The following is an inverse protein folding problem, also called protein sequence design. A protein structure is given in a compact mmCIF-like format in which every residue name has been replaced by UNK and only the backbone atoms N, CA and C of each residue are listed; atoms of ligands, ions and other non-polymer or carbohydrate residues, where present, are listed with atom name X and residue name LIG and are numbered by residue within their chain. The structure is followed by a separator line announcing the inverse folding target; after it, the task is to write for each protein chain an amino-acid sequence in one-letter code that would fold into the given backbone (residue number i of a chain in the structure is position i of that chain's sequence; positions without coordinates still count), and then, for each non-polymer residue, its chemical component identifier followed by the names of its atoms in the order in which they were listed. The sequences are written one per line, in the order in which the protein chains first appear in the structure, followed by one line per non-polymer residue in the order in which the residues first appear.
data_IF_862608637997
#
_entry.id   IF_862608637997
#
_cell.length_a   1.000
_cell.length_b   1.000
_cell.length_c   1.000
_cell.angle_alpha   90.00
_cell.angle_beta   90.00
_cell.angle_gamma   90.00
#
_symmetry.space_group_name_H-M   'P 1'
#
loop_
_entity.id
_entity.type
_entity.pdbx_description
1 polymer ?
#
# COMPACT_ATOMS: atom_id res chain seq x y z
N UNK A 1 -15.11 -4.01 35.07
CA UNK A 1 -15.53 -5.32 33.89
C UNK A 1 -16.57 -5.55 33.62
N UNK A 2 -17.99 -5.84 35.65
CA UNK A 2 -18.99 -6.20 35.18
C UNK A 2 -19.90 -4.70 34.65
N UNK A 3 -19.64 -3.97 34.08
CA UNK A 3 -20.67 -2.75 34.22
C UNK A 3 -20.24 -2.83 32.41
N UNK A 4 -19.17 -2.82 32.22
CA UNK A 4 -18.54 -2.86 31.01
C UNK A 4 -19.26 -3.84 30.04
N UNK A 5 -19.09 -5.06 30.58
CA UNK A 5 -20.05 -6.26 30.05
C UNK A 5 -21.22 -6.24 29.85
N UNK A 6 -22.08 -5.58 30.72
CA UNK A 6 -23.35 -5.33 30.94
C UNK A 6 -23.80 -4.23 29.62
N UNK A 7 -22.90 -2.93 29.30
CA UNK A 7 -23.01 -1.90 28.42
C UNK A 7 -22.42 -2.65 26.74
N UNK A 8 -21.52 -3.31 27.17
CA UNK A 8 -21.06 -4.54 25.89
C UNK A 8 -22.54 -4.97 25.06
N UNK A 9 -23.13 -6.25 26.07
CA UNK A 9 -24.14 -6.89 25.69
C UNK A 9 -25.94 -5.96 25.38
N UNK A 10 -25.58 -4.44 25.78
CA UNK A 10 -26.83 -3.90 25.48
C UNK A 10 -26.47 -3.16 24.62
N UNK A 11 -25.46 -2.99 23.76
CA UNK A 11 -25.36 -2.66 22.42
C UNK A 11 -25.11 -3.85 21.58
N UNK A 12 -24.52 -4.65 21.61
CA UNK A 12 -24.87 -5.87 21.01
C UNK A 12 -26.24 -6.41 20.36
N UNK A 13 -27.19 -6.08 21.55
CA UNK A 13 -28.43 -6.83 21.37
C UNK A 13 -29.47 -5.52 20.88
N UNK A 14 -29.07 -4.40 21.31
CA UNK A 14 -30.19 -3.10 21.09
C UNK A 14 -29.80 -2.19 20.18
N UNK A 15 -28.78 -2.10 19.90
CA UNK A 15 -28.58 -1.30 18.58
C UNK A 15 -29.24 -1.58 17.16
N UNK A 16 -29.20 -0.13 16.85
CA UNK A 16 -29.74 -0.45 15.50
C UNK A 16 -29.77 -0.59 14.05
N UNK A 17 -28.24 -0.89 14.00
CA UNK A 17 -27.38 -1.99 12.97
C UNK A 17 -27.06 -2.88 13.95
N UNK A 18 -26.81 -3.71 12.86
CA UNK A 18 -25.85 -4.99 13.20
C UNK A 18 -24.34 -4.89 13.41
N UNK A 19 -23.49 -4.70 14.84
CA UNK A 19 -22.23 -4.30 14.97
C UNK A 19 -21.73 -5.82 15.30
N UNK A 20 -20.19 -5.80 14.73
CA UNK A 20 -19.95 -7.36 14.93
C UNK A 20 -19.50 -6.84 16.80
N UNK A 21 -18.88 -8.25 17.32
CA UNK A 21 -18.30 -8.59 18.67
C UNK A 21 -16.79 -8.00 18.64
N UNK A 22 -16.06 -8.38 17.27
CA UNK A 22 -14.68 -7.38 17.35
C UNK A 22 -14.59 -6.22 16.79
N UNK A 23 -15.57 -5.31 16.64
CA UNK A 23 -16.14 -4.14 16.19
C UNK A 23 -16.11 -3.09 17.13
N UNK A 24 -16.92 -3.69 18.09
CA UNK A 24 -17.36 -3.61 19.44
C UNK A 24 -16.02 -3.63 20.47
N UNK A 25 -15.48 -4.28 20.06
CA UNK A 25 -14.10 -5.19 20.76
C UNK A 25 -12.84 -3.84 20.77
N UNK A 26 -12.53 -3.33 19.18
CA UNK A 26 -11.44 -2.60 18.94
C UNK A 26 -11.75 -1.06 19.36
N UNK A 27 -13.66 -1.11 18.94
CA UNK A 27 -13.96 0.96 19.55
C UNK A 27 -13.77 0.92 21.08
N UNK A 28 -14.03 0.14 21.82
CA UNK A 28 -13.88 -0.32 23.07
C UNK A 28 -12.23 0.07 23.93
N UNK A 29 -11.31 -0.66 22.89
CA UNK A 29 -10.25 -0.82 23.18
C UNK A 29 -9.31 0.23 22.89
N UNK A 30 -9.41 1.07 21.58
CA UNK A 30 -9.34 2.08 20.68
C UNK A 30 -9.78 3.55 22.08
N UNK A 31 -11.39 3.34 22.39
CA UNK A 31 -11.74 4.29 23.19
C UNK A 31 -10.83 4.71 24.84
N UNK A 32 -10.10 3.45 25.29
CA UNK A 32 -10.00 3.10 26.37
C UNK A 32 -8.43 4.09 26.60
N UNK A 33 -7.76 3.94 25.19
CA UNK A 33 -6.03 4.31 25.11
C UNK A 33 -6.61 6.49 24.90
N UNK A 34 -7.11 6.66 23.64
CA UNK A 34 -7.71 7.58 23.54
C UNK A 34 -7.77 8.67 24.78
N UNK A 35 -7.99 8.18 25.95
CA UNK A 35 -7.93 9.20 27.10
C UNK A 35 -6.68 9.19 27.64
N UNK A 36 -5.98 8.16 27.81
CA UNK A 36 -4.62 8.47 28.05
C UNK A 36 -3.39 9.24 28.08
N UNK A 37 -3.75 9.69 26.80
CA UNK A 37 -2.41 10.66 26.20
C UNK A 37 -2.50 10.92 24.37
N UNK A 38 -2.53 11.35 23.91
CA UNK A 38 -2.63 11.98 21.95
C UNK A 38 -1.32 10.93 21.43
N UNK A 39 -0.69 10.08 21.93
CA UNK A 39 0.72 9.17 20.99
C UNK A 39 -0.02 7.92 21.91
N UNK A 40 -0.93 7.50 22.22
CA UNK A 40 -1.68 6.22 22.59
C UNK A 40 -2.27 5.96 21.42
N UNK A 41 -2.59 4.85 20.70
CA UNK A 41 -3.11 4.27 20.01
C UNK A 41 -3.36 2.75 20.28
N UNK A 42 -4.41 2.16 19.81
CA UNK A 42 -4.63 0.84 19.11
C UNK A 42 -4.56 0.53 18.42
N UNK A 43 -3.62 -0.32 17.72
CA UNK A 43 -3.65 -0.74 16.36
C UNK A 43 -4.21 -2.13 16.18
N UNK A 44 -4.74 -2.38 15.20
CA UNK A 44 -5.45 -3.54 15.02
C UNK A 44 -4.40 -4.31 13.93
N UNK A 45 -4.56 -5.90 13.36
CA UNK A 45 -3.45 -6.28 12.96
C UNK A 45 -2.83 -5.49 11.67
N UNK A 46 -4.32 -5.06 10.88
CA UNK A 46 -4.33 -4.41 9.82
C UNK A 46 -3.59 -2.94 9.75
N UNK A 47 -3.42 -2.29 10.58
CA UNK A 47 -3.05 -0.88 10.76
C UNK A 47 -1.77 -1.45 11.50
N UNK A 48 -1.01 -2.41 12.22
CA UNK A 48 0.13 -2.54 12.94
C UNK A 48 1.02 -3.11 11.29
N UNK A 49 0.41 -3.42 10.62
CA UNK A 49 0.77 -3.71 9.18
C UNK A 49 1.58 -2.88 8.48
N UNK A 50 0.63 -1.74 8.43
CA UNK A 50 0.83 -0.37 7.53
C UNK A 50 1.85 0.13 8.47
N UNK A 51 1.87 0.05 9.60
CA UNK A 51 3.00 0.94 10.60
C UNK A 51 4.10 0.37 10.41
N UNK A 52 3.82 -0.92 10.25
CA UNK A 52 5.35 -1.67 9.75
C UNK A 52 5.99 -1.40 8.53
N UNK A 53 5.21 -1.10 7.53
CA UNK A 53 5.25 -1.03 5.84
C UNK A 53 6.27 0.17 6.06
N UNK A 54 5.15 1.16 6.84
CA UNK A 54 5.79 2.98 6.57
C UNK A 54 6.99 2.86 7.22
N UNK A 55 7.46 1.79 8.98
CA UNK A 55 8.32 2.17 9.13
C UNK A 55 9.77 1.65 8.38
N UNK A 56 9.20 0.11 7.99
CA UNK A 56 10.51 -0.12 7.28
C UNK A 56 10.89 -0.04 5.33
N UNK A 57 9.54 0.70 4.69
CA UNK A 57 9.15 0.92 3.08
C UNK A 57 9.23 0.07 2.66
N UNK A 58 8.64 -2.06 3.25
CA UNK A 58 8.43 -3.13 2.38
C UNK A 58 7.24 -3.00 2.28
N UNK A 59 6.62 -3.61 1.47
CA UNK A 59 5.24 -4.58 1.49
C UNK A 59 5.08 -5.19 0.48
N UNK A 60 4.50 -6.21 0.39
CA UNK A 60 4.22 -7.49 -0.40
C UNK A 60 3.42 -6.56 -1.82
N UNK A 61 3.74 -6.68 -2.95
CA UNK A 61 2.80 -6.50 -4.10
C UNK A 61 3.80 -6.59 -5.55
N UNK A 62 3.37 -5.98 -6.52
CA UNK A 62 3.69 -5.36 -7.81
C UNK A 62 4.89 -4.78 -8.37
N UNK A 63 5.08 -3.32 -7.15
CA UNK A 63 5.50 -2.52 -7.88
C UNK A 63 5.00 -1.53 -8.50
N UNK A 64 3.71 -1.23 -8.83
CA UNK A 64 3.10 -0.52 -9.33
C UNK A 64 2.54 1.15 -8.98
N UNK A 65 2.93 2.16 -9.21
CA UNK A 65 1.68 3.24 -9.01
C UNK A 65 1.15 3.51 -9.79
N UNK A 66 -0.28 3.73 -9.12
CA UNK A 66 -1.45 3.53 -10.04
C UNK A 66 -2.35 4.65 -9.35
N UNK A 67 -3.29 5.44 -10.73
CA UNK A 67 -4.32 6.58 -10.88
C UNK A 67 -5.68 5.84 -11.01
N UNK A 68 -6.14 6.69 -10.84
CA UNK A 68 -8.25 6.75 -11.27
C UNK A 68 -8.15 7.66 -12.55
N UNK A 69 -8.39 6.49 -13.51
CA UNK A 69 -8.96 7.58 -15.29
C UNK A 69 -10.48 6.99 -15.47
N UNK A 70 -11.34 7.47 -15.49
CA UNK A 70 -12.58 7.03 -16.17
C UNK A 70 -12.71 6.15 -15.48
N UNK A 71 -13.45 6.14 -14.46
CA UNK A 71 -13.85 4.59 -13.66
C UNK A 71 -12.83 3.12 -14.26
N UNK A 72 -11.19 3.15 -14.27
CA UNK A 72 -10.48 2.57 -14.37
C UNK A 72 -9.19 2.31 -13.94
N UNK A 73 -8.51 1.59 -13.64
CA UNK A 73 -6.90 1.93 -12.80
C UNK A 73 -6.18 2.10 -13.99
N UNK A 74 -5.33 3.12 -13.88
CA UNK A 74 -4.06 3.10 -14.94
C UNK A 74 -3.07 3.78 -14.26
N UNK A 75 -2.19 2.58 -14.74
CA UNK A 75 -0.47 2.42 -14.55
C UNK A 75 -0.08 4.04 -14.61
N UNK A 76 -0.05 4.65 -13.69
CA UNK A 76 1.03 5.81 -13.46
C UNK A 76 2.51 5.72 -14.05
N UNK A 77 3.30 4.71 -13.49
CA UNK A 77 4.89 3.80 -13.58
C UNK A 77 5.04 2.64 -12.89
N UNK A 78 5.27 1.84 -13.70
CA UNK A 78 6.11 0.87 -12.96
C UNK A 78 7.20 1.11 -11.97
N UNK A 79 7.37 0.55 -10.90
CA UNK A 79 8.75 0.81 -10.17
C UNK A 79 9.67 0.00 -10.36
N UNK A 80 11.27 0.58 -10.99
CA UNK A 80 12.18 -0.37 -11.34
C UNK A 80 12.44 -1.42 -10.60
N UNK A 81 12.83 -2.70 -11.30
CA UNK A 81 13.10 -4.20 -11.02
C UNK A 81 12.59 -4.85 -9.98
N UNK A 82 11.19 -4.12 -10.11
CA UNK A 82 9.97 -4.73 -9.54
C UNK A 82 9.20 -5.72 -10.14
N UNK A 83 8.70 -6.67 -9.79
CA UNK A 83 7.37 -7.96 -10.58
C UNK A 83 6.76 -7.31 -11.73
N UNK A 84 6.04 -5.94 -11.60
CA UNK A 84 5.28 -5.35 -12.70
C UNK A 84 6.69 -4.72 -13.82
N UNK A 85 7.24 -3.91 -13.20
CA UNK A 85 8.45 -3.83 -14.60
C UNK A 85 9.29 -4.98 -15.40
N UNK A 86 9.38 -5.87 -14.85
CA UNK A 86 9.99 -7.57 -15.09
C UNK A 86 8.87 -7.78 -16.50
N UNK A 87 7.77 -7.84 -15.88
CA UNK A 87 6.77 -8.43 -16.64
C UNK A 87 6.47 -7.78 -18.07
N UNK A 88 6.88 -6.71 -17.96
CA UNK A 88 6.27 -5.79 -19.09
C UNK A 88 5.69 -4.74 -19.04
N UNK A 89 4.74 -4.76 -18.15
CA UNK A 89 3.72 -3.20 -17.68
C UNK A 89 4.16 -1.94 -17.66
N UNK A 90 3.72 -1.48 -18.16
CA UNK A 90 4.06 -0.09 -18.84
C UNK A 90 3.46 1.35 -18.15
N UNK A 91 3.87 2.48 -17.79
CA UNK A 91 3.36 3.55 -18.01
C UNK A 91 2.41 3.81 -19.10
N UNK A 92 0.83 4.18 -18.14
CA UNK A 92 -0.27 4.33 -19.52
C UNK A 92 -1.31 3.32 -19.46
N UNK A 93 -0.84 2.35 -19.36
CA UNK A 93 -1.47 0.79 -19.39
C UNK A 93 -3.05 0.97 -18.46
N UNK A 94 -3.86 0.83 -19.09
CA UNK A 94 -5.48 0.58 -18.21
C UNK A 94 -5.44 -0.70 -17.79
N UNK A 95 -5.26 -0.93 -16.62
CA UNK A 95 -6.04 -2.07 -15.76
C UNK A 95 -7.33 -2.01 -16.01
N UNK A 96 -8.26 -2.90 -16.41
CA UNK A 96 -9.65 -4.00 -17.36
C UNK A 96 -10.34 -4.67 -15.80
N UNK A 97 -9.35 -5.51 -15.83
CA UNK A 97 -9.43 -6.70 -14.84
C UNK A 97 -8.36 -7.43 -13.98
N UNK A 98 -9.00 -7.70 -12.79
CA UNK A 98 -7.89 -8.28 -12.13
C UNK A 98 -8.66 -9.93 -11.45
N UNK A 99 -7.68 -10.63 -11.88
CA UNK A 99 -8.09 -12.44 -11.32
C UNK A 99 -9.38 -12.11 -12.62
N UNK A 100 -9.66 -12.21 -13.19
CA UNK A 100 -10.51 -12.51 -14.17
C UNK A 100 -12.28 -11.27 -13.87
N UNK A 101 -11.75 -10.55 -12.67
CA UNK A 101 -12.57 -9.84 -12.10
C UNK A 101 -12.96 -8.17 -12.85
N UNK A 102 -13.41 -7.60 -13.48
CA UNK A 102 -13.67 -6.16 -13.80
C UNK A 102 -13.35 -5.11 -12.63
N UNK A 103 -12.44 -4.55 -12.81
CA UNK A 103 -12.11 -3.16 -11.68
C UNK A 103 -12.79 -2.39 -12.35
N UNK A 104 -13.91 -1.80 -12.71
CA UNK A 104 -14.62 -0.80 -13.08
C UNK A 104 -15.45 -0.43 -12.03
N UNK A 105 -15.00 1.06 -11.87
CA UNK A 105 -16.13 1.19 -10.46
C UNK A 105 -15.43 1.07 -8.76
N UNK A 106 -14.43 -0.19 -9.39
CA UNK A 106 -14.19 -0.57 -7.84
C UNK A 106 -13.10 0.98 -6.94
N UNK A 107 -13.29 1.61 -7.59
CA UNK A 107 -11.71 2.80 -7.00
C UNK A 107 -10.67 2.04 -6.63
N UNK A 108 -9.65 3.71 -6.87
CA UNK A 108 -8.35 3.39 -6.47
C UNK A 108 -7.50 2.29 -5.39
N UNK A 109 -8.23 2.86 -4.09
CA UNK A 109 -8.27 2.35 -3.01
C UNK A 109 -7.96 1.02 -3.42
N UNK A 110 -9.58 0.54 -3.21
CA UNK A 110 -9.52 -1.03 -3.40
C UNK A 110 -8.82 -1.64 -4.37
N UNK A 111 -8.16 -1.12 -5.66
CA UNK A 111 -7.25 -1.57 -6.68
C UNK A 111 -6.22 -1.86 -5.78
N UNK A 112 -5.66 -0.96 -5.65
CA UNK A 112 -4.21 -0.85 -4.37
C UNK A 112 -3.91 -2.28 -3.17
N UNK A 113 -5.43 -2.33 -2.51
CA UNK A 113 -5.18 -3.74 -1.93
C UNK A 113 -5.54 -4.82 -2.50
N UNK A 114 -5.83 -4.50 -3.48
CA UNK A 114 -6.33 -6.49 -4.77
C UNK A 114 -4.74 -6.33 -5.27
N UNK A 115 -3.84 -5.37 -5.89
CA UNK A 115 -2.64 -5.07 -6.23
C UNK A 115 -1.21 -6.16 -5.35
N UNK A 116 -1.95 -5.31 -3.77
CA UNK A 116 -0.79 -5.91 -2.67
C UNK A 116 -1.34 -7.60 -2.24
N UNK A 117 -0.59 -8.25 -1.29
CA UNK A 117 -0.70 -8.91 -0.91
C UNK A 117 0.40 -9.83 -0.68
N UNK A 118 0.48 -11.12 -0.27
CA UNK A 118 2.09 -12.08 0.32
C UNK A 118 2.81 -12.43 -0.68
N UNK A 119 3.84 -12.02 -0.71
CA UNK A 119 4.99 -12.21 -1.59
C UNK A 119 4.84 -13.96 -1.95
N UNK A 120 5.34 -13.98 -3.15
CA UNK A 120 4.89 -15.08 -3.66
C UNK A 120 3.70 -15.88 -4.34
N UNK A 121 2.26 -15.21 -4.20
CA UNK A 121 0.94 -14.92 -4.69
C UNK A 121 1.51 -14.30 -5.63
N UNK A 122 0.35 -15.19 -6.74
CA UNK A 122 0.19 -14.65 -8.27
C UNK A 122 -1.29 -13.68 -8.17
N UNK A 123 -0.80 -12.97 -9.15
CA UNK A 123 -2.37 -12.04 -9.68
C UNK A 123 -2.31 -11.92 -11.40
N UNK A 124 -3.32 -12.42 -12.25
CA UNK A 124 -3.77 -11.96 -13.43
C UNK A 124 -3.94 -10.30 -13.56
N UNK A 125 -3.43 -9.82 -14.13
CA UNK A 125 -4.11 -8.33 -14.64
C UNK A 125 -4.71 -8.22 -16.33
N UNK A 126 -5.44 -8.05 -16.95
CA UNK A 126 -6.33 -7.56 -18.45
C UNK A 126 -5.59 -6.04 -18.09
N UNK A 127 -4.64 -5.41 -19.23
CA UNK A 127 -4.64 -4.38 -19.89
C UNK A 127 -4.97 -3.82 -20.55
N UNK A 128 -5.48 -2.29 -21.07
CA UNK A 128 -5.12 -1.82 -22.30
C UNK A 128 -4.16 -0.67 -22.62
N UNK A 129 -3.13 -1.26 -23.36
CA UNK A 129 -2.18 -0.56 -24.03
C UNK A 129 -2.55 0.94 -25.36
N UNK A 130 -2.30 1.71 -25.51
CA UNK A 130 -2.38 2.68 -26.71
C UNK A 130 -1.75 2.25 -27.63
N UNK A 131 -2.14 1.63 -28.83
CA UNK A 131 -1.14 1.29 -30.06
C UNK A 131 -1.28 -0.30 -30.52
N UNK A 132 -1.36 -1.23 -29.39
CA UNK A 132 -1.86 -2.33 -29.27
C UNK A 132 -3.44 -2.84 -29.93
N UNK A 133 -3.63 -3.58 -30.79
CA UNK A 133 -4.74 -4.14 -31.26
C UNK A 133 -5.92 -5.26 -30.39
N UNK A 134 -5.29 -5.14 -28.86
CA UNK A 134 -6.51 -5.81 -27.99
C UNK A 134 -6.04 -5.67 -26.68
N UNK A 135 -6.45 -6.59 -25.69
CA UNK A 135 -6.11 -6.52 -24.25
C UNK A 135 -5.05 -7.06 -24.58
N UNK A 136 -3.81 -7.00 -23.40
CA UNK A 136 -2.59 -7.76 -22.72
C UNK A 136 -2.89 -8.32 -21.46
N UNK A 137 -2.57 -9.86 -21.37
CA UNK A 137 -2.67 -10.51 -20.17
C UNK A 137 -1.48 -10.47 -19.55
N UNK A 138 -1.15 -10.36 -18.55
CA UNK A 138 -0.40 -10.39 -17.53
C UNK A 138 -0.32 -11.10 -16.12
N UNK A 139 0.43 -12.72 -15.92
CA UNK A 139 0.37 -13.25 -14.88
C UNK A 139 1.50 -12.50 -13.66
N UNK A 140 1.41 -11.55 -12.67
CA UNK A 140 2.64 -11.48 -12.25
C UNK A 140 2.13 -11.92 -10.74
N UNK A 141 3.89 -12.53 -10.15
CA UNK A 141 4.33 -13.02 -8.92
C UNK A 141 4.56 -12.17 -7.85
N UNK A 142 3.40 -11.46 -7.28
CA UNK A 142 4.09 -10.32 -6.36
C UNK A 142 5.24 -11.31 -5.32
N UNK A 143 6.18 -9.49 -4.99
CA UNK A 143 7.40 -9.87 -4.42
C UNK A 143 7.52 -8.82 -3.20
N UNK A 144 8.29 -8.71 -2.55
CA UNK A 144 8.83 -7.59 -1.44
C UNK A 144 9.39 -6.32 -2.16
N UNK A 145 8.13 -5.44 -2.14
CA UNK A 145 8.49 -4.33 -2.47
C UNK A 145 9.29 -3.20 -1.87
N UNK A 146 10.55 -2.32 -2.11
CA UNK A 146 11.33 -2.04 -1.65
C UNK A 146 11.21 -0.41 -2.45
N UNK A 147 10.20 0.41 -1.39
CA UNK A 147 10.53 1.97 -1.56
C UNK A 147 12.04 2.86 -0.98
N UNK A 148 12.96 3.15 -1.45
CA UNK A 148 14.01 3.93 -0.79
C UNK A 148 13.56 5.28 -0.61
N UNK A 149 13.87 5.29 0.45
CA UNK A 149 13.30 6.85 0.93
C UNK A 149 14.52 8.25 0.83
N UNK A 150 15.77 7.74 0.32
CA UNK A 150 16.84 8.49 0.11
C UNK A 150 16.68 8.46 -1.07
N UNK A 151 17.22 9.63 -2.51
CA UNK A 151 17.75 9.53 -3.67
C UNK A 151 19.27 10.63 -3.42
N UNK A 152 19.59 10.15 -4.34
CA UNK A 152 20.96 11.42 -4.96
C UNK A 152 20.94 11.98 -6.71
N UNK A 153 21.51 13.06 -6.57
CA UNK A 153 21.77 12.99 -8.01
C UNK A 153 22.65 14.29 -7.82
N UNK A 154 23.69 14.32 -9.42
CA UNK A 154 24.35 15.26 -9.39
C UNK A 154 23.37 16.36 -10.16
N UNK A 155 23.33 18.15 -9.28
CA UNK A 155 22.80 18.97 -9.90
C UNK A 155 24.12 19.65 -11.22
N UNK A 156 24.91 19.92 -10.92
CA UNK A 156 26.11 20.19 -11.72
C UNK A 156 27.41 19.85 -11.10
N UNK A 157 27.99 19.69 -12.22
CA UNK A 157 30.11 19.60 -11.35
C UNK A 157 29.90 19.83 -10.27
N UNK A 158 30.93 19.07 -9.04
CA UNK A 158 31.09 19.37 -7.45
C UNK A 158 29.77 20.04 -7.11
N UNK A 159 28.18 19.47 -6.95
CA UNK A 159 26.95 19.59 -6.35
C UNK A 159 26.46 18.80 -6.85
N UNK A 160 26.32 18.22 -5.63
CA UNK A 160 25.91 17.01 -5.01
C UNK A 160 24.01 17.11 -4.34
N UNK A 161 23.04 16.43 -4.51
CA UNK A 161 21.70 16.62 -4.23
C UNK A 161 21.51 15.61 -3.93
N UNK A 162 20.41 15.24 -2.18
CA UNK A 162 20.21 13.93 -1.71
C UNK A 162 19.04 14.95 -0.78
N UNK A 163 18.05 13.81 -1.55
CA UNK A 163 16.85 14.11 -0.81
C UNK A 163 16.61 12.82 -0.10
N UNK A 164 15.92 13.46 1.34
CA UNK A 164 14.96 12.04 2.34
C UNK A 164 13.21 12.36 2.21
N UNK A 165 12.83 11.70 1.61
CA UNK A 165 11.38 11.48 1.20
C UNK A 165 10.50 11.80 2.19
N UNK A 166 11.12 10.57 3.60
CA UNK A 166 10.63 9.99 4.36
C UNK A 166 11.68 9.54 5.41
N UNK A 167 11.38 9.23 6.71
CA UNK A 167 12.58 8.19 7.71
C UNK A 167 12.12 6.87 7.64
N UNK A 168 12.88 6.38 6.96
CA UNK A 168 12.02 4.72 7.87
C UNK A 168 13.63 4.23 8.43
N UNK A 169 13.43 2.81 8.63
CA UNK A 169 15.10 2.16 9.20
C UNK A 169 15.85 2.05 8.14
N UNK A 170 16.11 2.03 7.08
CA UNK A 170 16.85 2.52 6.59
C UNK A 170 17.81 3.63 5.96
N UNK A 171 16.79 4.22 6.28
CA UNK A 171 17.08 5.82 5.85
C UNK A 171 18.53 6.46 6.19
N UNK A 172 19.11 6.30 7.01
CA UNK A 172 19.83 6.16 7.63
C UNK A 172 21.68 5.75 6.99
N UNK A 173 21.30 4.76 6.51
CA UNK A 173 22.59 4.26 5.69
C UNK A 173 22.41 4.22 4.26
N UNK A 174 21.29 4.10 3.60
CA UNK A 174 21.24 4.87 2.50
C UNK A 174 21.47 6.32 2.03
N UNK A 175 20.90 6.92 2.93
CA UNK A 175 21.77 8.11 2.95
C UNK A 175 22.81 8.45 2.87
N UNK A 176 23.84 8.09 3.95
CA UNK A 176 25.33 6.94 3.78
C UNK A 176 25.99 7.37 2.45
N UNK A 177 25.29 5.47 2.21
CA UNK A 177 25.52 5.39 0.64
C UNK A 177 25.82 6.33 -0.68
N UNK A 178 24.20 6.80 -0.63
CA UNK A 178 23.98 7.84 -1.39
C UNK A 178 25.10 9.25 -1.55
N UNK A 179 25.35 9.97 -0.24
CA UNK A 179 26.38 10.60 -0.51
C UNK A 179 27.80 10.81 -0.61
N UNK A 180 28.41 8.86 -0.70
CA UNK A 180 29.41 7.94 -0.77
C UNK A 180 29.55 8.23 -2.25
N UNK A 181 28.60 7.59 -3.07
CA UNK A 181 28.40 7.76 -4.20
C UNK A 181 28.27 9.05 -4.99
N UNK A 182 28.10 10.23 -4.65
CA UNK A 182 28.24 11.68 -4.65
C UNK A 182 29.91 12.08 -4.78
N UNK A 183 30.87 11.77 -4.33
CA UNK A 183 32.32 11.79 -3.86
C UNK A 183 32.69 11.62 -5.33
#
# INVERSE_FOLDING_TARGET
LRLFTQVFEQIRLGYVEEVSDTELLNNAIAGLLLELDPHSVYLDTEHYSDLQESATGEYGGLGLEVGGERGLIKVISPIDDTPAAKAGIEAGDLIVEMNDAPVRGMGVQRAIDKLRGEKGTSIKLTVYREGQDGPLEFEVVRDTIQISSVRSRFLEPGYGYVRVSHFQRSSGSDFIANVEALK
#
